data_IF_764700684714
#
_entry.id   IF_764700684714
#
_cell.length_a   1.000
_cell.length_b   1.000
_cell.length_c   1.000
_cell.angle_alpha   90.00
_cell.angle_beta   90.00
_cell.angle_gamma   90.00
#
_symmetry.space_group_name_H-M   'P 1'
#
loop_
_entity.id
_entity.type
_entity.pdbx_description
1 polymer ?
#
# COMPACT_ATOMS: atom_id res chain seq x y z
N UNK A 1 4.28 -5.36 42.68
CA UNK A 1 4.64 -5.05 41.10
C UNK A 1 4.09 -3.83 41.08
N UNK A 2 4.65 -2.19 41.34
CA UNK A 2 3.93 -1.16 40.31
C UNK A 2 3.54 -1.03 39.35
N UNK A 3 2.47 -0.19 39.10
CA UNK A 3 1.84 0.29 37.89
C UNK A 3 2.40 0.92 36.39
N UNK A 4 3.69 1.64 37.46
CA UNK A 4 4.49 2.17 36.61
C UNK A 4 5.49 1.32 36.28
N UNK A 5 6.02 0.05 36.33
CA UNK A 5 6.81 -0.99 36.16
C UNK A 5 6.24 -1.64 35.22
N UNK A 6 4.94 -2.19 35.25
CA UNK A 6 4.04 -2.48 34.39
C UNK A 6 4.14 -1.42 33.09
N UNK A 7 3.90 -0.34 33.29
CA UNK A 7 4.01 0.67 31.88
C UNK A 7 5.42 0.72 31.15
N UNK A 8 6.60 0.68 32.16
CA UNK A 8 7.85 1.01 31.53
C UNK A 8 7.74 -0.75 30.86
N UNK A 9 7.36 -1.95 31.31
CA UNK A 9 7.83 -3.08 30.70
C UNK A 9 6.80 -3.25 29.21
N UNK A 10 5.58 -2.75 29.56
CA UNK A 10 4.56 -2.78 28.01
C UNK A 10 5.61 -1.76 26.71
N UNK A 11 6.05 -0.62 27.23
CA UNK A 11 6.81 0.28 26.21
C UNK A 11 7.96 -0.04 25.79
N UNK A 12 8.93 -1.16 26.50
CA UNK A 12 9.71 -2.09 25.75
C UNK A 12 9.65 -3.78 25.22
N UNK A 13 8.29 -3.62 25.00
CA UNK A 13 7.41 -4.87 24.31
C UNK A 13 6.93 -3.79 23.24
N UNK A 14 7.16 -3.23 23.52
CA UNK A 14 6.69 -1.94 21.96
C UNK A 14 4.57 -2.55 22.19
N UNK A 15 4.03 -2.33 23.37
CA UNK A 15 2.82 -2.48 23.36
C UNK A 15 2.53 -0.97 23.86
N UNK A 16 2.34 -0.09 22.40
CA UNK A 16 2.06 1.26 22.61
C UNK A 16 0.61 1.48 22.93
N UNK A 17 0.04 0.96 21.57
CA UNK A 17 -1.24 0.88 22.40
C UNK A 17 -1.85 1.08 23.33
N UNK A 18 -2.01 -0.47 24.35
CA UNK A 18 -2.10 -0.87 25.08
C UNK A 18 -1.40 0.35 26.15
N UNK A 19 -0.35 0.63 26.25
CA UNK A 19 -0.09 1.91 27.33
C UNK A 19 -0.93 3.00 26.89
N UNK A 20 -1.55 3.41 26.15
CA UNK A 20 -1.87 4.65 25.69
C UNK A 20 -3.39 4.61 26.37
N UNK A 21 -4.20 3.17 25.89
CA UNK A 21 -5.21 2.76 26.48
C UNK A 21 -5.49 3.11 27.62
N UNK A 22 -4.59 1.90 28.29
CA UNK A 22 -4.41 1.98 30.28
C UNK A 22 -4.67 3.64 31.08
N UNK A 23 -3.40 4.56 30.16
CA UNK A 23 -3.54 5.91 30.59
C UNK A 23 -5.04 6.50 30.25
N UNK A 24 -5.57 6.29 29.03
CA UNK A 24 -6.76 6.75 28.91
C UNK A 24 -8.11 6.49 29.67
N UNK A 25 -7.84 5.21 30.15
CA UNK A 25 -8.67 4.47 31.09
C UNK A 25 -8.76 4.84 32.36
N UNK A 26 -7.24 5.03 32.60
CA UNK A 26 -7.82 5.90 34.31
C UNK A 26 -8.29 7.25 33.97
N UNK A 27 -8.20 7.79 33.11
CA UNK A 27 -8.85 9.04 33.06
C UNK A 27 -10.60 9.41 32.68
N UNK A 28 -11.39 8.13 32.59
CA UNK A 28 -12.45 7.42 32.03
C UNK A 28 -13.68 7.41 33.19
N UNK A 29 -14.73 8.14 33.48
CA UNK A 29 -15.61 7.89 34.36
C UNK A 29 -16.59 6.65 33.93
N UNK A 30 -16.67 5.98 34.30
CA UNK A 30 -17.40 4.77 34.47
C UNK A 30 -16.33 3.31 34.03
N UNK A 31 -15.21 3.41 33.51
CA UNK A 31 -14.43 2.54 33.34
C UNK A 31 -14.56 0.97 35.01
N UNK A 32 -13.98 1.78 35.61
CA UNK A 32 -14.17 0.81 36.77
C UNK A 32 -15.70 -0.16 36.86
N UNK A 33 -17.06 0.02 36.16
CA UNK A 33 -17.76 -0.95 35.74
C UNK A 33 -17.61 -1.79 34.70
N UNK A 34 -16.84 -1.85 33.94
CA UNK A 34 -15.98 -2.98 33.60
C UNK A 34 -15.26 -4.08 34.16
N UNK A 35 -15.16 -5.33 33.87
CA UNK A 35 -15.16 -6.33 34.72
C UNK A 35 -13.05 -6.20 33.93
N UNK A 36 -12.64 -6.66 34.43
CA UNK A 36 -11.17 -7.09 33.84
C UNK A 36 -11.03 -7.40 32.57
N UNK A 37 -11.67 -8.08 32.13
CA UNK A 37 -11.45 -9.15 30.95
C UNK A 37 -11.63 -7.85 30.08
N UNK A 38 -13.00 -7.09 29.93
CA UNK A 38 -13.41 -6.12 29.26
C UNK A 38 -12.15 -5.13 28.72
N UNK A 39 -11.84 -4.49 30.11
CA UNK A 39 -10.57 -3.79 29.50
C UNK A 39 -9.26 -4.14 29.44
N UNK A 40 -9.32 -5.87 29.45
CA UNK A 40 -7.97 -6.07 28.64
C UNK A 40 -7.99 -6.59 27.26
N UNK A 41 -9.32 -6.40 26.88
CA UNK A 41 -9.91 -6.77 25.43
C UNK A 41 -9.64 -5.26 24.71
N UNK A 42 -10.43 -4.16 25.72
CA UNK A 42 -9.92 -3.21 24.68
C UNK A 42 -8.88 -2.72 24.53
N UNK A 43 -7.80 -2.67 25.65
CA UNK A 43 -6.37 -2.21 25.65
C UNK A 43 -6.08 -3.11 24.26
N UNK A 44 -6.19 -4.52 24.40
CA UNK A 44 -5.37 -5.47 23.20
C UNK A 44 -6.03 -5.29 21.54
N UNK A 45 -7.30 -5.00 21.51
CA UNK A 45 -7.71 -3.80 20.42
C UNK A 45 -7.94 -2.99 20.15
N UNK A 46 -6.70 -1.95 20.95
CA UNK A 46 -6.63 -0.86 20.82
C UNK A 46 -4.76 -0.79 20.07
N UNK A 47 -4.47 -1.83 20.76
CA UNK A 47 -2.84 -1.92 20.17
C UNK A 47 -2.89 -2.89 18.93
N UNK A 48 -3.88 -3.67 18.97
CA UNK A 48 -3.86 -4.34 17.39
C UNK A 48 -4.58 -3.15 16.55
N UNK A 49 -5.28 -2.05 16.45
CA UNK A 49 -5.51 -1.19 15.77
C UNK A 49 -4.51 -0.53 15.55
N UNK A 50 -3.67 0.21 16.34
CA UNK A 50 -2.93 1.22 16.37
C UNK A 50 -1.79 0.35 15.48
N UNK A 51 -1.33 -1.36 15.53
CA UNK A 51 -0.49 -1.92 14.88
C UNK A 51 -0.70 -2.00 13.16
N UNK A 52 -1.97 -2.03 13.06
CA UNK A 52 -2.65 -2.17 11.60
C UNK A 52 -2.63 -0.80 10.78
N UNK A 53 -3.35 0.25 11.33
CA UNK A 53 -2.85 1.05 10.91
C UNK A 53 -1.41 1.84 10.71
N UNK A 54 -0.40 1.45 11.93
CA UNK A 54 0.86 1.95 11.25
C UNK A 54 1.47 0.77 9.90
N UNK A 55 1.24 -0.09 9.60
CA UNK A 55 1.44 -1.29 8.92
C UNK A 55 0.63 -0.63 7.48
N UNK A 56 -0.45 -0.19 7.63
CA UNK A 56 -0.89 0.44 6.34
C UNK A 56 -0.05 1.31 6.22
N UNK A 57 0.15 2.31 7.03
CA UNK A 57 0.87 3.84 6.75
C UNK A 57 2.30 3.88 6.20
N UNK A 58 2.84 2.76 6.82
CA UNK A 58 4.35 2.19 6.30
C UNK A 58 4.21 2.14 4.75
N UNK A 59 3.23 1.18 4.52
CA UNK A 59 3.07 0.22 2.93
C UNK A 59 2.76 1.64 2.08
N UNK A 60 1.33 2.21 2.25
CA UNK A 60 1.40 3.77 1.35
C UNK A 60 2.54 4.37 1.31
N UNK A 61 3.51 4.77 2.21
CA UNK A 61 4.71 5.72 2.32
C UNK A 61 5.67 4.77 1.36
N UNK A 62 5.72 3.38 1.46
CA UNK A 62 6.63 3.15 0.84
C UNK A 62 6.36 2.73 -0.79
N UNK A 63 5.06 2.69 -1.08
CA UNK A 63 4.52 2.36 -1.98
C UNK A 63 4.69 3.97 -3.29
N UNK A 64 5.26 5.05 -2.49
CA UNK A 64 5.35 6.80 -3.45
C UNK A 64 4.31 6.76 -4.59
N UNK A 65 2.77 6.76 -4.09
CA UNK A 65 1.62 7.40 -5.16
C UNK A 65 2.19 8.46 -5.51
N UNK A 66 1.95 8.74 -6.62
CA UNK A 66 1.80 10.65 -7.10
C UNK A 66 1.00 11.10 -6.85
N UNK A 67 -0.12 10.69 -6.18
CA UNK A 67 -1.52 11.50 -6.00
C UNK A 67 -2.00 10.10 -4.74
N UNK A 68 -2.38 10.98 -3.87
CA UNK A 68 -3.68 10.58 -2.38
C UNK A 68 -4.61 10.37 -2.95
N UNK A 69 -4.76 8.92 -4.03
CA UNK A 69 -6.17 8.93 -4.20
C UNK A 69 -6.68 7.61 -3.48
N UNK A 70 -7.92 8.18 -2.60
CA UNK A 70 -9.03 7.18 -1.39
C UNK A 70 -9.84 6.11 -2.54
N UNK A 71 -10.12 5.19 -2.38
CA UNK A 71 -11.26 4.45 -3.03
C UNK A 71 -12.63 5.06 -2.97
N UNK A 72 -12.73 5.50 -1.78
CA UNK A 72 -13.92 6.34 -1.40
C UNK A 72 -14.19 7.39 -2.45
N UNK A 73 -12.93 8.39 -3.12
CA UNK A 73 -13.45 9.56 -4.13
C UNK A 73 -13.28 9.09 -5.30
N UNK A 74 -13.61 7.78 -5.55
CA UNK A 74 -14.20 7.53 -6.82
C UNK A 74 -15.52 8.07 -7.46
N UNK A 75 -15.17 8.90 -8.50
CA UNK A 75 -16.33 9.56 -9.21
C UNK A 75 -16.64 8.58 -10.24
N UNK A 76 -17.84 7.75 -10.24
CA UNK A 76 -18.13 6.60 -10.31
C UNK A 76 -20.00 7.70 -11.61
N UNK A 77 -19.88 8.60 -12.12
CA UNK A 77 -20.78 9.48 -12.34
C UNK A 77 -19.83 10.13 -14.07
N UNK A 78 -18.98 10.74 -13.29
CA UNK A 78 -17.66 10.95 -14.90
C UNK A 78 -18.44 9.78 -16.11
N UNK A 79 -18.39 10.49 -17.10
CA UNK A 79 -18.88 9.43 -18.66
C UNK A 79 -17.55 8.87 -18.96
N UNK A 80 -16.94 8.26 -18.45
CA UNK A 80 -15.40 7.57 -18.81
C UNK A 80 -15.73 6.21 -18.51
N UNK A 81 -16.59 5.61 -19.24
CA UNK A 81 -17.08 4.13 -18.87
C UNK A 81 -16.77 3.42 -17.90
N UNK A 82 -16.43 3.66 -16.79
CA UNK A 82 -16.25 3.27 -15.68
C UNK A 82 -17.27 2.47 -14.98
N UNK A 83 -17.53 1.29 -15.47
CA UNK A 83 -18.47 0.31 -14.90
C UNK A 83 -17.80 -0.17 -13.30
N UNK A 84 -19.05 0.35 -12.25
CA UNK A 84 -18.81 0.45 -10.64
C UNK A 84 -18.24 -0.80 -10.60
N UNK A 85 -19.47 -2.09 -10.70
CA UNK A 85 -19.60 -3.35 -10.30
C UNK A 85 -18.18 -3.81 -10.48
N UNK A 86 -17.53 -4.02 -11.79
CA UNK A 86 -16.20 -4.45 -11.67
C UNK A 86 -14.88 -3.42 -11.43
N UNK A 87 -14.94 -2.16 -11.09
CA UNK A 87 -13.91 -1.52 -9.60
C UNK A 87 -14.45 -2.21 -8.39
N UNK A 88 -15.25 -1.97 -7.99
CA UNK A 88 -15.68 -2.53 -6.79
C UNK A 88 -14.99 -3.78 -6.38
N UNK A 89 -14.90 -4.64 -7.48
CA UNK A 89 -14.07 -6.36 -7.01
C UNK A 89 -13.10 -6.30 -7.26
N UNK A 90 -12.27 -5.15 -8.05
CA UNK A 90 -10.82 -4.55 -8.11
C UNK A 90 -10.20 -4.60 -7.31
N UNK A 91 -11.16 -3.19 -6.30
CA UNK A 91 -10.96 -2.57 -5.13
C UNK A 91 -10.97 -3.68 -3.82
N UNK A 92 -11.15 -5.12 -4.16
CA UNK A 92 -11.02 -6.06 -3.28
C UNK A 92 -9.91 -6.86 -3.13
N UNK A 93 -9.14 -6.20 -4.75
CA UNK A 93 -7.96 -7.21 -4.25
C UNK A 93 -7.47 -8.76 -4.47
N UNK A 94 -8.42 -9.65 -5.02
CA UNK A 94 -8.19 -10.97 -5.34
C UNK A 94 -7.62 -11.51 -6.38
N UNK A 95 -7.72 -10.34 -7.57
CA UNK A 95 -6.84 -10.24 -8.61
C UNK A 95 -5.42 -10.07 -8.30
N UNK A 96 -5.06 -9.26 -7.38
CA UNK A 96 -3.40 -8.82 -7.19
C UNK A 96 -3.29 -10.59 -6.49
N UNK A 97 -4.02 -11.25 -5.96
CA UNK A 97 -3.87 -12.57 -5.16
C UNK A 97 -3.20 -13.81 -6.03
N UNK A 98 -4.21 -13.72 -6.50
CA UNK A 98 -4.12 -14.36 -8.30
C UNK A 98 -3.29 -14.32 -9.39
N UNK A 99 -2.77 -13.09 -8.97
CA UNK A 99 -1.58 -12.60 -10.13
C UNK A 99 -2.14 -12.16 -11.42
N UNK A 100 -3.34 -11.64 -11.77
CA UNK A 100 -3.78 -11.18 -13.12
C UNK A 100 -3.42 -9.87 -12.85
N UNK A 101 -3.17 -9.04 -14.06
CA UNK A 101 -2.61 -7.62 -14.36
C UNK A 101 -4.02 -7.23 -14.60
N UNK A 102 -4.02 -5.59 -14.65
CA UNK A 102 -4.97 -4.96 -14.71
C UNK A 102 -4.21 -3.46 -15.70
N UNK A 103 -5.31 -3.27 -16.82
CA UNK A 103 -4.58 -2.33 -17.76
C UNK A 103 -5.58 -1.77 -17.84
N UNK A 104 -5.49 -0.17 -17.49
CA UNK A 104 -6.38 0.53 -17.07
C UNK A 104 -6.03 1.85 -18.87
N UNK A 105 -7.44 1.74 -19.58
CA UNK A 105 -7.31 1.96 -20.89
C UNK A 105 -8.21 3.52 -21.19
N UNK A 106 -7.37 4.82 -21.53
CA UNK A 106 -8.69 5.80 -21.74
C UNK A 106 -7.79 7.16 -22.25
N UNK A 107 -8.81 8.06 -22.96
CA UNK A 107 -7.80 9.33 -23.08
C UNK A 107 -6.97 10.21 -21.84
N UNK A 108 -6.08 11.21 -22.41
CA UNK A 108 -5.53 11.63 -21.54
C UNK A 108 -6.75 12.37 -20.12
N UNK A 109 -6.44 13.03 -19.21
CA UNK A 109 -7.09 13.58 -17.98
C UNK A 109 -8.33 12.62 -17.79
N UNK A 110 -8.88 11.63 -17.98
CA UNK A 110 -10.03 11.18 -17.26
C UNK A 110 -9.77 10.64 -16.18
N UNK A 111 -8.51 10.33 -15.56
CA UNK A 111 -8.17 9.62 -13.51
C UNK A 111 -7.74 8.43 -13.88
N UNK A 112 -6.96 8.19 -15.36
CA UNK A 112 -6.33 6.98 -15.38
C UNK A 112 -5.40 7.16 -13.64
N UNK A 113 -3.96 8.02 -13.43
CA UNK A 113 -3.22 7.90 -12.63
C UNK A 113 -4.33 7.48 -11.14
N UNK A 114 -5.37 8.29 -10.89
CA UNK A 114 -5.97 8.13 -9.57
C UNK A 114 -7.07 7.25 -9.57
N UNK A 115 -7.08 6.59 -10.18
CA UNK A 115 -8.00 5.09 -10.29
C UNK A 115 -6.56 3.73 -10.41
N UNK A 116 -5.79 4.03 -10.27
CA UNK A 116 -4.05 3.32 -10.55
C UNK A 116 -3.94 3.58 -8.76
N UNK A 117 -3.86 4.22 -8.70
CA UNK A 117 -3.47 5.25 -7.10
C UNK A 117 -4.53 4.67 -6.03
N UNK A 118 -5.85 4.20 -6.23
CA UNK A 118 -6.97 4.08 -5.37
C UNK A 118 -6.87 2.26 -5.57
N UNK A 119 -6.37 2.05 -6.63
CA UNK A 119 -6.12 0.37 -6.32
C UNK A 119 -5.02 0.58 -5.86
N UNK A 120 -4.13 0.96 -5.68
CA UNK A 120 -2.88 0.49 -4.87
C UNK A 120 -3.06 0.89 -3.45
N UNK A 121 -4.00 2.12 -3.27
CA UNK A 121 -4.07 1.88 -1.44
C UNK A 121 -5.59 1.55 -1.14
N UNK A 122 -6.25 0.97 -2.28
CA UNK A 122 -7.27 -0.47 -1.52
C UNK A 122 -6.24 -1.57 -1.34
N UNK A 123 -5.27 -1.90 -2.11
CA UNK A 123 -4.29 -2.98 -1.71
C UNK A 123 -3.50 -2.66 -0.59
N UNK A 124 -2.88 -1.56 -0.24
CA UNK A 124 -2.50 -1.33 0.62
C UNK A 124 -3.10 -1.31 2.20
N UNK A 125 -4.37 -1.39 2.07
CA UNK A 125 -5.22 -1.79 3.07
C UNK A 125 -5.97 -2.88 3.47
N UNK A 126 -5.36 -3.77 2.28
CA UNK A 126 -5.18 -5.34 2.39
C UNK A 126 -3.88 -6.00 2.91
N UNK A 127 -3.11 -5.04 3.70
CA UNK A 127 -1.68 -5.09 3.67
C UNK A 127 -0.42 -5.68 2.67
N UNK A 128 -0.91 -5.14 1.57
CA UNK A 128 -0.28 -5.83 0.49
C UNK A 128 0.68 -4.54 0.14
N UNK A 129 1.95 -5.36 -0.23
CA UNK A 129 2.91 -4.21 -0.90
C UNK A 129 3.21 -3.69 -2.40
N UNK A 130 3.40 -2.22 -2.38
CA UNK A 130 2.57 -1.66 -3.44
C UNK A 130 4.00 -0.89 -3.85
N UNK A 131 4.37 -0.77 -5.41
CA UNK A 131 4.86 0.23 -5.83
C UNK A 131 4.38 0.66 -7.21
N UNK A 132 4.75 2.40 -6.92
CA UNK A 132 4.00 3.03 -8.24
C UNK A 132 5.38 3.44 -8.47
N UNK A 133 5.43 3.67 -9.96
CA UNK A 133 6.56 4.36 -10.98
C UNK A 133 5.67 4.94 -12.43
N UNK A 134 6.41 6.10 -12.33
CA UNK A 134 6.24 6.44 -14.05
C UNK A 134 7.19 6.18 -14.57
N UNK A 135 6.78 5.33 -15.59
CA UNK A 135 7.55 4.24 -16.94
C UNK A 135 8.79 5.37 -17.02
N UNK A 136 9.00 7.21 -17.44
CA UNK A 136 9.95 8.07 -17.44
C UNK A 136 10.76 7.60 -16.54
N UNK A 137 10.50 7.74 -15.26
CA UNK A 137 10.87 7.56 -14.56
C UNK A 137 11.55 6.10 -13.63
N UNK A 138 11.15 5.30 -13.68
CA UNK A 138 11.53 3.95 -13.67
C UNK A 138 12.86 3.54 -14.91
N UNK A 139 12.79 4.25 -15.81
CA UNK A 139 13.95 3.80 -17.02
C UNK A 139 15.14 4.69 -16.58
N UNK A 140 15.09 5.62 -15.87
CA UNK A 140 16.08 6.74 -15.70
C UNK A 140 16.39 6.17 -14.53
N UNK A 141 16.01 5.55 -13.23
CA UNK A 141 16.60 4.67 -12.18
C UNK A 141 17.47 3.52 -12.57
N UNK A 142 16.59 2.99 -14.27
CA UNK A 142 17.76 1.42 -14.57
C UNK A 142 18.62 2.10 -15.18
N UNK A 143 18.55 2.95 -15.55
CA UNK A 143 20.04 3.46 -16.48
C UNK A 143 21.09 3.78 -15.43
N UNK A 144 20.65 4.45 -13.73
CA UNK A 144 21.90 5.13 -13.46
C UNK A 144 21.78 3.14 -12.40
N UNK A 145 20.70 2.55 -12.17
CA UNK A 145 21.42 1.82 -11.49
C UNK A 145 22.29 0.82 -12.44
N UNK A 146 22.34 0.60 -13.78
CA UNK A 146 23.64 -0.22 -14.50
C UNK A 146 24.96 0.23 -14.25
N UNK A 147 25.26 1.93 -14.28
CA UNK A 147 26.31 2.42 -14.10
C UNK A 147 26.81 2.17 -12.74
N UNK A 148 25.83 2.08 -11.60
CA UNK A 148 26.35 1.88 -10.31
C UNK A 148 26.27 0.59 -9.72
N UNK A 149 26.26 -0.07 -10.91
CA UNK A 149 26.46 -1.42 -10.13
C UNK A 149 24.62 -2.01 -9.54
N UNK A 150 24.25 -1.47 -9.44
CA UNK A 150 23.02 -1.44 -7.91
C UNK A 150 21.67 -1.94 -9.20
N UNK A 151 21.60 -2.14 -10.55
CA UNK A 151 20.34 -2.84 -11.41
C UNK A 151 19.67 -3.53 -10.56
N UNK A 152 20.32 -4.87 -10.34
CA UNK A 152 19.69 -6.58 -9.62
C UNK A 152 19.13 -5.92 -8.09
N UNK A 153 19.74 -4.97 -7.08
CA UNK A 153 18.40 -4.97 -6.25
C UNK A 153 17.56 -3.61 -6.33
N UNK A 154 17.72 -2.69 -7.62
CA UNK A 154 16.56 -2.29 -8.19
C UNK A 154 15.44 -2.89 -8.47
N UNK A 155 15.53 -3.91 -9.31
CA UNK A 155 14.96 -5.29 -9.95
C UNK A 155 14.23 -5.79 -8.66
N UNK A 156 14.76 -6.02 -7.40
CA UNK A 156 14.69 -7.22 -6.51
C UNK A 156 13.60 -5.86 -5.86
N UNK A 157 14.19 -4.89 -5.41
CA UNK A 157 12.74 -3.95 -5.03
C UNK A 157 11.63 -4.07 -5.62
N UNK A 158 11.97 -3.76 -6.70
CA UNK A 158 10.32 -3.98 -7.95
C UNK A 158 9.85 -5.62 -8.04
N UNK A 159 10.45 -6.42 -8.10
CA UNK A 159 9.91 -8.02 -7.55
C UNK A 159 9.69 -7.71 -6.84
N UNK A 160 9.61 -7.79 -5.28
CA UNK A 160 9.37 -8.11 -3.45
C UNK A 160 7.74 -6.93 -3.73
N UNK A 161 7.82 -6.09 -4.70
CA UNK A 161 5.99 -5.43 -4.91
C UNK A 161 4.83 -6.78 -4.57
N UNK A 162 3.72 -6.69 -4.24
CA UNK A 162 2.88 -7.71 -4.48
C UNK A 162 1.98 -7.10 -5.82
N UNK A 163 2.28 -5.54 -5.76
CA UNK A 163 1.15 -4.74 -6.98
C UNK A 163 2.81 -3.83 -7.15
N UNK A 164 2.79 -3.55 -8.70
CA UNK A 164 3.60 -2.93 -9.39
C UNK A 164 2.65 -2.14 -10.30
N UNK A 165 2.65 -0.78 -10.13
CA UNK A 165 1.31 0.17 -10.88
C UNK A 165 2.74 0.78 -11.52
N UNK A 166 2.49 0.65 -13.06
CA UNK A 166 3.52 1.47 -14.08
C UNK A 166 2.38 2.42 -14.78
N UNK A 167 2.67 3.72 -14.44
CA UNK A 167 2.01 5.22 -15.16
C UNK A 167 2.89 5.43 -16.44
N UNK A 168 1.99 6.23 -17.04
CA UNK A 168 2.51 7.23 -17.92
C UNK A 168 2.73 5.87 -19.01
N UNK A 169 2.26 4.93 -19.85
CA UNK A 169 2.76 4.61 -20.26
C UNK A 169 2.31 4.84 -21.82
N UNK A 170 3.38 4.34 -23.02
CA UNK A 170 3.06 5.49 -24.05
C UNK A 170 2.82 6.95 -24.68
N UNK A 171 3.37 7.17 -23.22
CA UNK A 171 3.28 8.68 -23.51
C UNK A 171 4.63 9.33 -24.67
N UNK A 172 5.58 8.80 -24.85
CA UNK A 172 7.17 8.75 -25.51
C UNK A 172 7.06 7.67 -26.10
N UNK A 173 8.12 7.50 -27.56
CA UNK A 173 8.86 6.25 -28.12
C UNK A 173 9.80 5.71 -27.01
N UNK A 174 9.68 4.69 -26.46
CA UNK A 174 10.73 3.76 -25.94
C UNK A 174 11.72 3.64 -27.05
N UNK A 175 13.14 3.32 -26.27
CA UNK A 175 14.31 3.58 -26.83
C UNK A 175 14.58 1.89 -27.10
N UNK A 176 15.13 1.15 -27.96
CA UNK A 176 15.62 -0.37 -27.59
C UNK A 176 16.15 -0.61 -26.14
N UNK A 177 16.69 0.04 -26.04
CA UNK A 177 17.29 -0.43 -24.51
C UNK A 177 16.41 -0.47 -23.20
N UNK A 178 15.62 0.60 -23.41
CA UNK A 178 14.58 0.94 -22.35
C UNK A 178 13.18 -0.12 -22.42
N UNK A 179 13.01 -0.57 -23.90
CA UNK A 179 11.89 -1.51 -24.02
C UNK A 179 12.72 -2.79 -23.51
N UNK A 180 13.55 -3.14 -23.69
CA UNK A 180 14.24 -4.70 -23.01
C UNK A 180 14.36 -4.00 -21.57
N UNK A 181 14.57 -3.16 -20.48
CA UNK A 181 14.88 -3.05 -19.18
C UNK A 181 13.56 -3.17 -18.81
N UNK A 182 11.86 -2.63 -19.96
CA UNK A 182 11.01 -2.69 -19.13
C UNK A 182 10.67 -4.35 -19.45
N UNK A 183 11.08 -5.12 -20.66
CA UNK A 183 10.71 -6.80 -20.64
C UNK A 183 11.15 -6.98 -19.32
N UNK A 184 12.37 -6.80 -19.21
CA UNK A 184 13.05 -7.55 -17.67
C UNK A 184 12.06 -7.96 -16.86
N UNK A 185 11.45 -6.37 -16.32
CA UNK A 185 10.84 -6.02 -15.08
C UNK A 185 9.46 -7.04 -14.83
N UNK A 186 8.74 -7.11 -16.30
CA UNK A 186 7.94 -7.50 -16.20
C UNK A 186 8.24 -9.17 -16.45
N UNK A 187 8.88 -9.40 -16.99
CA UNK A 187 9.16 -11.19 -16.92
C UNK A 187 9.38 -11.63 -15.65
N UNK A 188 10.43 -10.98 -14.89
CA UNK A 188 10.75 -11.08 -13.44
C UNK A 188 9.54 -11.41 -12.66
N UNK A 189 8.63 -10.59 -13.24
CA UNK A 189 7.29 -10.95 -11.91
C UNK A 189 6.26 -11.15 -12.30
N UNK A 190 6.25 -11.86 -13.89
CA UNK A 190 4.79 -12.62 -14.77
C UNK A 190 4.41 -13.60 -13.94
N UNK A 191 5.37 -14.49 -12.98
CA UNK A 191 5.34 -15.64 -12.63
C UNK A 191 4.88 -15.56 -11.46
N UNK A 192 5.11 -14.88 -10.43
CA UNK A 192 5.25 -14.42 -8.89
C UNK A 192 4.32 -13.47 -8.86
N UNK A 193 3.92 -11.80 -9.23
CA UNK A 193 3.18 -10.98 -8.70
C UNK A 193 2.17 -9.95 -9.98
N UNK A 194 1.17 -9.20 -9.81
CA UNK A 194 0.75 -8.89 -10.39
C UNK A 194 1.07 -7.39 -10.86
N UNK A 195 1.31 -7.47 -12.12
CA UNK A 195 1.72 -5.62 -12.45
C UNK A 195 0.07 -4.66 -13.05
#
# INVERSE_FOLDING_TARGET
>A
MGTEQTLERMRKMRLSGMVQAYLRDSQTEGISELSFEERLALMVDHEWTLRESNRIARLRKKARFRIDAMPEDIDYEHPRGLKRRLFQELLRCDWIRKGYNVLIIGPTGVGKTFLACALGNAACREGLSVKYYRIPTLLRELAIAQGDGQYFELLKTVRKAQLLILDDWGLANLLPAESRDLLEVLEDRAQYHST
#
